data_IF_008425719688
#
_entry.id   IF_008425719688
#
_cell.length_a   1.000
_cell.length_b   1.000
_cell.length_c   1.000
_cell.angle_alpha   90.00
_cell.angle_beta   90.00
_cell.angle_gamma   90.00
#
_symmetry.space_group_name_H-M   'P 1'
#
loop_
_entity.id
_entity.type
_entity.pdbx_description
1 polymer ?
#
# COMPACT_ATOMS: atom_id res chain seq x y z
N UNK A 1 -2.03 -7.20 34.43
CA UNK A 1 -1.14 -7.18 33.66
C UNK A 1 -0.47 -8.53 32.90
N UNK A 2 -0.78 -8.68 31.95
CA UNK A 2 -0.09 -10.03 31.91
C UNK A 2 1.08 -9.47 30.81
N UNK A 3 2.26 -10.30 30.96
CA UNK A 3 3.77 -9.75 30.41
C UNK A 3 3.42 -10.00 29.03
N UNK A 4 4.45 -9.51 28.10
CA UNK A 4 4.13 -9.39 26.34
C UNK A 4 4.22 -11.13 26.02
N UNK A 5 5.48 -11.10 27.03
CA UNK A 5 5.99 -12.65 26.81
C UNK A 5 4.90 -13.92 27.08
N UNK A 6 3.94 -13.89 27.69
CA UNK A 6 3.25 -14.55 27.77
C UNK A 6 1.88 -14.71 27.44
N UNK A 7 1.58 -13.29 26.77
CA UNK A 7 0.30 -13.03 25.74
C UNK A 7 1.01 -13.70 24.09
N UNK A 8 2.20 -13.55 24.17
CA UNK A 8 2.89 -14.24 22.73
C UNK A 8 2.66 -15.58 22.53
N UNK A 9 3.08 -16.38 23.86
CA UNK A 9 3.04 -17.74 24.13
C UNK A 9 1.49 -18.37 24.22
N UNK A 10 0.58 -17.44 24.97
CA UNK A 10 -0.80 -17.98 24.50
C UNK A 10 -1.49 -17.89 23.10
N UNK A 11 -0.94 -16.60 22.84
CA UNK A 11 -1.46 -16.93 20.93
C UNK A 11 -0.60 -17.74 20.33
N UNK A 12 0.47 -18.09 20.10
CA UNK A 12 0.99 -19.24 19.59
C UNK A 12 0.26 -20.58 19.85
N UNK A 13 0.20 -20.83 20.92
CA UNK A 13 -0.87 -21.96 21.52
C UNK A 13 -2.47 -21.93 20.85
N UNK A 14 -2.54 -20.86 20.34
CA UNK A 14 -4.55 -20.47 20.16
C UNK A 14 -4.94 -20.96 21.21
N UNK A 15 -4.62 -20.47 22.35
CA UNK A 15 -5.09 -20.01 23.77
C UNK A 15 -5.84 -18.89 24.09
N UNK A 16 -5.78 -17.73 23.21
CA UNK A 16 -6.62 -16.95 23.01
C UNK A 16 -7.39 -16.70 21.82
N UNK A 17 -8.58 -16.51 22.21
CA UNK A 17 -9.79 -16.13 21.11
C UNK A 17 -9.56 -15.17 20.22
N UNK A 18 -10.00 -15.03 18.87
CA UNK A 18 -9.58 -14.11 17.68
C UNK A 18 -11.07 -13.33 17.69
N UNK A 19 -11.23 -12.80 18.98
CA UNK A 19 -12.47 -11.75 19.20
C UNK A 19 -12.35 -10.50 19.16
N UNK A 20 -12.65 -9.58 19.00
CA UNK A 20 -12.37 -7.90 19.41
C UNK A 20 -12.05 -7.69 20.57
N UNK A 21 -13.12 -8.47 21.91
CA UNK A 21 -12.78 -8.02 23.18
C UNK A 21 -11.64 -8.50 23.76
N UNK A 22 -10.80 -9.44 23.08
CA UNK A 22 -9.44 -10.16 23.79
C UNK A 22 -8.66 -9.09 23.36
N UNK A 23 -8.81 -8.80 21.76
CA UNK A 23 -7.84 -7.98 21.07
C UNK A 23 -7.65 -6.76 21.62
N UNK A 24 -8.73 -5.93 22.17
CA UNK A 24 -8.85 -4.64 22.93
C UNK A 24 -7.90 -4.33 24.06
N UNK A 25 -8.51 -5.67 25.10
CA UNK A 25 -8.07 -6.16 26.15
C UNK A 25 -6.72 -5.96 26.30
N UNK A 26 -6.15 -7.19 25.14
CA UNK A 26 -4.57 -7.07 24.87
C UNK A 26 -3.62 -5.68 24.54
N UNK A 27 -4.32 -4.63 23.25
CA UNK A 27 -3.36 -3.71 23.01
C UNK A 27 -3.58 -2.83 24.62
N UNK A 28 -4.65 -2.80 25.09
CA UNK A 28 -4.54 -1.65 26.54
C UNK A 28 -4.05 -2.07 27.60
N UNK A 29 -3.29 -3.92 27.42
CA UNK A 29 -2.52 -4.40 28.43
C UNK A 29 -1.13 -4.00 28.37
N UNK A 30 -1.10 -3.87 26.88
CA UNK A 30 0.83 -3.72 26.32
C UNK A 30 1.06 -2.76 26.05
N UNK A 31 -0.20 -1.36 25.53
CA UNK A 31 0.24 -0.02 25.01
C UNK A 31 1.12 0.92 25.70
N UNK A 32 1.03 0.30 26.87
CA UNK A 32 2.40 1.73 27.63
C UNK A 32 3.35 1.16 28.00
N UNK A 33 4.00 0.78 27.00
CA UNK A 33 5.66 0.37 27.27
C UNK A 33 6.27 0.90 25.66
N UNK A 34 6.64 1.59 24.87
CA UNK A 34 7.16 2.31 23.81
C UNK A 34 7.86 1.37 22.72
N UNK A 35 9.08 0.51 24.03
CA UNK A 35 9.81 -0.25 23.84
C UNK A 35 9.60 -1.54 23.26
N UNK A 36 8.47 -2.11 23.29
CA UNK A 36 7.82 -3.35 22.95
C UNK A 36 6.15 -2.80 21.67
N UNK A 37 6.23 -1.71 21.26
CA UNK A 37 5.61 -1.54 20.10
C UNK A 37 5.25 -2.73 18.85
N UNK A 38 6.65 -2.73 18.19
CA UNK A 38 6.62 -3.55 17.20
C UNK A 38 6.16 -5.04 17.52
N UNK A 39 6.60 -5.66 18.69
CA UNK A 39 5.84 -6.86 18.96
C UNK A 39 4.68 -7.08 19.49
N UNK A 40 3.95 -5.67 19.97
CA UNK A 40 2.40 -5.58 20.20
C UNK A 40 2.32 -5.74 19.24
N UNK A 41 2.47 -5.24 18.23
CA UNK A 41 1.58 -5.09 16.49
C UNK A 41 1.82 -6.60 16.18
N UNK A 42 2.93 -7.16 15.84
CA UNK A 42 2.95 -8.54 15.61
C UNK A 42 2.07 -9.25 16.26
N UNK A 43 2.41 -9.44 17.65
CA UNK A 43 1.29 -10.29 18.73
C UNK A 43 -0.41 -9.87 18.12
N UNK A 44 -0.69 -8.75 18.07
CA UNK A 44 -2.21 -8.56 17.53
C UNK A 44 -2.11 -8.25 16.17
N UNK A 45 -1.14 -8.83 15.41
CA UNK A 45 -1.13 -9.44 14.28
C UNK A 45 -1.66 -10.76 13.72
N UNK A 46 -1.03 -11.39 14.67
CA UNK A 46 -1.24 -13.24 14.94
C UNK A 46 -2.23 -13.54 15.74
N UNK A 47 -2.67 -12.60 16.00
CA UNK A 47 -4.36 -12.61 17.08
C UNK A 47 -4.87 -12.59 15.98
N UNK A 48 -5.59 -11.89 15.27
CA UNK A 48 -6.29 -11.56 14.08
C UNK A 48 -6.37 -12.60 13.40
N UNK A 49 -4.85 -12.65 12.64
CA UNK A 49 -4.84 -14.06 11.57
C UNK A 49 -5.54 -14.92 11.52
N UNK A 50 -5.07 -15.43 12.80
CA UNK A 50 -6.36 -16.53 13.22
C UNK A 50 -8.08 -16.57 13.30
N UNK A 51 -8.52 -15.62 12.66
CA UNK A 51 -9.92 -15.28 12.54
C UNK A 51 -9.77 -14.09 11.49
N UNK A 52 -9.10 -13.75 10.66
CA UNK A 52 -8.90 -12.72 9.84
C UNK A 52 -10.21 -11.87 9.28
N UNK A 53 -11.59 -12.62 9.56
CA UNK A 53 -12.95 -12.06 9.19
C UNK A 53 -12.72 -10.68 10.32
N UNK A 54 -12.90 -10.74 11.50
CA UNK A 54 -12.92 -9.38 12.37
C UNK A 54 -12.69 -8.26 11.28
N UNK A 55 -11.70 -8.29 11.21
CA UNK A 55 -11.28 -6.97 10.05
C UNK A 55 -12.17 -6.20 9.31
N UNK A 56 -13.32 -7.30 8.88
CA UNK A 56 -14.55 -6.88 7.94
C UNK A 56 -15.59 -6.75 8.28
N UNK A 57 -15.45 -7.41 9.70
CA UNK A 57 -16.94 -7.54 10.51
C UNK A 57 -16.95 -6.09 11.61
N UNK A 58 -15.61 -5.96 12.08
CA UNK A 58 -15.31 -4.71 12.92
C UNK A 58 -14.17 -3.64 12.93
N UNK A 59 -14.37 -3.31 11.61
CA UNK A 59 -12.96 -2.68 11.19
C UNK A 59 -12.84 -1.26 11.86
N UNK A 60 -13.75 -0.95 12.64
CA UNK A 60 -13.79 0.01 13.60
C UNK A 60 -12.38 -0.08 14.91
N UNK A 61 -13.18 -1.45 15.59
CA UNK A 61 -12.46 -1.41 16.96
C UNK A 61 -11.09 -2.44 16.30
N UNK A 62 -10.95 -2.72 15.24
CA UNK A 62 -9.76 -3.43 14.97
C UNK A 62 -8.53 -1.57 14.40
N UNK A 63 -8.68 -0.83 13.72
CA UNK A 63 -8.22 0.28 13.15
C UNK A 63 -7.75 1.61 13.91
N UNK A 64 -8.84 1.63 14.83
CA UNK A 64 -8.73 2.61 15.33
C UNK A 64 -8.75 2.56 17.30
N UNK A 65 -8.11 2.88 17.61
CA UNK A 65 -7.72 2.95 19.42
C UNK A 65 -8.33 4.36 19.79
N UNK A 66 -9.28 4.62 20.60
CA UNK A 66 -10.07 5.84 21.21
C UNK A 66 -9.88 6.82 20.25
N UNK A 67 -10.68 6.16 19.55
CA UNK A 67 -10.61 7.32 17.88
C UNK A 67 -10.25 7.78 17.09
N UNK A 68 -8.88 7.28 17.32
CA UNK A 68 -7.59 7.47 16.75
C UNK A 68 -6.76 6.25 15.83
N UNK A 69 -6.75 6.70 14.15
CA UNK A 69 -5.99 6.08 13.92
C UNK A 69 -5.01 5.27 13.82
N UNK A 70 -4.96 3.65 14.18
CA UNK A 70 -3.35 3.46 14.48
C UNK A 70 -2.52 2.88 13.31
N UNK A 71 -2.03 3.59 12.81
CA UNK A 71 -1.46 3.85 11.04
C UNK A 71 -0.17 2.30 11.44
N UNK A 72 0.68 2.10 12.54
CA UNK A 72 1.48 1.11 12.73
C UNK A 72 0.63 0.01 12.47
N UNK A 73 -0.39 -0.50 13.63
CA UNK A 73 -1.05 -1.51 13.39
C UNK A 73 -1.62 -1.92 12.06
N UNK A 74 -2.33 -0.72 11.26
CA UNK A 74 -3.12 -1.39 10.32
C UNK A 74 -2.24 -1.49 9.32
N UNK A 75 -0.34 -0.91 9.33
CA UNK A 75 0.49 -1.42 8.27
C UNK A 75 1.17 -3.00 8.25
N UNK A 76 0.89 -3.23 9.66
CA UNK A 76 1.11 -4.63 10.26
C UNK A 76 -0.02 -5.60 10.03
N UNK A 77 -1.03 -5.43 9.94
CA UNK A 77 -2.20 -5.94 9.70
C UNK A 77 -2.55 -6.59 8.22
N UNK A 78 -1.91 -5.31 6.89
CA UNK A 78 -1.41 -5.19 5.55
C UNK A 78 -0.43 -6.17 5.23
N UNK A 79 0.77 -6.20 5.85
CA UNK A 79 2.03 -6.99 5.69
C UNK A 79 1.52 -8.40 6.10
N UNK A 80 0.75 -8.94 6.72
CA UNK A 80 0.58 -10.19 7.82
C UNK A 80 0.55 -11.29 6.55
N UNK A 81 0.89 -12.41 6.31
CA UNK A 81 0.89 -13.23 5.63
C UNK A 81 -0.05 -14.24 5.17
N UNK A 82 -0.83 -14.13 6.21
CA UNK A 82 -1.92 -14.70 6.65
C UNK A 82 -3.22 -14.71 6.74
N UNK A 83 -3.36 -12.99 6.58
CA UNK A 83 -4.35 -12.26 6.01
C UNK A 83 -4.80 -12.65 4.81
N UNK A 84 -5.80 -13.00 4.11
CA UNK A 84 -6.52 -13.17 3.02
C UNK A 84 -6.43 -11.86 2.03
N UNK A 85 -6.05 -11.55 0.89
CA UNK A 85 -5.94 -10.95 -0.52
C UNK A 85 -7.07 -10.28 -0.48
N UNK A 86 -8.46 -10.91 0.03
CA UNK A 86 -9.91 -10.22 -0.34
C UNK A 86 -9.93 -9.48 1.35
N UNK A 87 -9.92 -10.00 2.08
CA UNK A 87 -10.10 -9.31 3.65
C UNK A 87 -9.04 -8.03 3.25
N UNK A 88 -7.66 -7.85 3.02
CA UNK A 88 -7.27 -6.68 2.89
C UNK A 88 -7.73 -5.69 2.40
N UNK A 89 -8.26 -5.74 0.89
CA UNK A 89 -8.99 -5.36 -0.76
C UNK A 89 -10.25 -4.73 0.39
N UNK A 90 -10.86 -5.82 0.92
CA UNK A 90 -12.42 -5.02 1.60
C UNK A 90 -12.37 -4.30 2.67
N UNK A 91 -11.29 -4.07 4.21
CA UNK A 91 -10.85 -3.45 4.36
C UNK A 91 -10.37 -2.01 3.54
N UNK A 92 -9.40 -2.12 2.56
CA UNK A 92 -9.19 -0.98 2.40
C UNK A 92 -10.21 0.36 1.62
N UNK A 93 -11.10 -0.85 0.68
CA UNK A 93 -12.87 -0.25 0.18
C UNK A 93 -13.24 0.59 1.96
N UNK A 94 -13.23 -0.24 2.69
CA UNK A 94 -13.88 0.73 3.93
C UNK A 94 -13.39 1.68 4.59
N UNK A 95 -12.14 1.43 4.76
CA UNK A 95 -11.31 2.52 4.95
C UNK A 95 -12.01 4.00 4.08
N UNK A 96 -11.63 3.65 2.99
CA UNK A 96 -11.84 4.29 2.04
C UNK A 96 -13.14 5.22 1.84
N UNK A 97 -14.42 4.41 2.10
CA UNK A 97 -16.21 4.51 2.21
C UNK A 97 -16.50 5.36 3.37
N UNK A 98 -15.82 4.96 4.49
CA UNK A 98 -16.03 5.60 5.89
C UNK A 98 -15.04 5.97 6.75
N UNK A 99 -14.05 6.69 5.73
CA UNK A 99 -13.02 7.41 6.91
C UNK A 99 -11.95 7.85 5.78
N UNK A 100 -12.91 9.23 4.92
CA UNK A 100 -12.60 10.31 4.07
C UNK A 100 -11.04 10.28 3.99
N UNK A 101 -10.02 10.50 3.47
CA UNK A 101 -8.68 11.24 3.26
C UNK A 101 -7.96 10.29 4.09
N UNK A 102 -8.17 9.28 4.86
CA UNK A 102 -7.12 8.90 5.73
C UNK A 102 -6.11 7.56 4.77
N UNK A 103 -6.56 7.37 3.50
CA UNK A 103 -5.95 6.67 3.10
C UNK A 103 -4.49 7.70 1.75
N UNK A 104 -5.08 9.14 2.01
CA UNK A 104 -4.54 9.92 1.51
C UNK A 104 -3.21 10.51 2.16
N UNK A 105 -3.28 10.69 3.57
CA UNK A 105 -2.72 10.98 4.68
C UNK A 105 -1.76 9.74 5.28
N UNK A 106 -1.92 8.35 5.12
CA UNK A 106 -1.11 7.37 5.95
C UNK A 106 -0.56 6.21 4.49
N UNK A 107 0.85 6.27 5.37
CA UNK A 107 1.62 5.02 4.44
C UNK A 107 1.37 3.70 4.46
N UNK A 108 0.44 2.93 4.36
CA UNK A 108 0.07 1.59 5.00
C UNK A 108 0.08 0.68 4.37
N UNK A 109 0.89 1.24 3.06
CA UNK A 109 1.21 -0.80 1.67
C UNK A 109 2.77 -0.12 1.40
N UNK A 110 3.78 -0.55 1.13
CA UNK A 110 4.70 -0.58 0.22
C UNK A 110 3.94 -0.63 -0.97
N UNK A 111 4.59 -0.32 -1.79
CA UNK A 111 4.57 -0.44 -3.67
C UNK A 111 4.50 -2.28 -3.86
N UNK A 112 5.04 -3.25 -3.20
CA UNK A 112 5.08 -4.70 -3.29
C UNK A 112 3.59 -5.28 -3.23
N UNK A 113 3.18 -4.50 -1.60
CA UNK A 113 2.26 -4.88 -1.31
C UNK A 113 1.00 -4.79 -2.14
N UNK A 114 1.06 -3.23 -2.70
CA UNK A 114 -0.23 -3.08 -3.22
C UNK A 114 -0.29 -3.54 -4.58
N UNK A 115 1.36 -4.03 -5.47
CA UNK A 115 1.22 -4.66 -6.52
C UNK A 115 0.53 -6.61 -6.73
N UNK A 116 1.21 -6.52 -4.78
CA UNK A 116 -0.29 -8.23 -4.87
C UNK A 116 -1.28 -7.89 -4.74
N UNK A 117 -1.66 -6.89 -3.84
CA UNK A 117 -3.14 -6.25 -3.63
C UNK A 117 -4.20 -6.12 -5.28
N UNK A 118 -3.03 -5.50 -6.23
CA UNK A 118 -3.96 -4.49 -7.40
C UNK A 118 -4.79 -5.72 -8.34
N UNK A 119 -4.36 -7.01 -8.82
CA UNK A 119 -5.17 -7.66 -9.01
C UNK A 119 -6.53 -7.50 -8.45
N UNK A 120 -6.91 -8.05 -7.24
CA UNK A 120 -7.82 -7.87 -6.02
C UNK A 120 -8.92 -6.97 -6.46
N UNK A 121 -8.22 -5.73 -6.98
CA UNK A 121 -8.72 -4.47 -6.96
C UNK A 121 -9.66 -4.15 -8.42
N UNK A 122 -10.91 -4.24 -8.36
CA UNK A 122 -11.49 -3.96 -9.57
C UNK A 122 -11.91 -2.38 -9.30
N UNK A 123 -11.19 -1.50 -8.79
CA UNK A 123 -11.69 0.02 -8.23
C UNK A 123 -10.51 0.74 -8.70
N UNK A 124 -10.58 1.31 -9.79
CA UNK A 124 -9.42 2.00 -9.95
C UNK A 124 -8.97 3.40 -9.37
N UNK A 125 -10.05 3.86 -8.62
CA UNK A 125 -10.10 5.11 -7.67
C UNK A 125 -9.17 5.05 -6.69
N UNK A 126 -9.61 3.77 -5.97
CA UNK A 126 -8.93 3.39 -4.77
C UNK A 126 -7.67 2.56 -4.73
N UNK A 127 -7.34 2.17 -5.99
CA UNK A 127 -5.71 2.22 -6.48
C UNK A 127 -5.23 2.94 -7.06
N UNK A 128 -5.66 4.23 -7.69
CA UNK A 128 -4.92 5.68 -7.43
C UNK A 128 -4.86 6.05 -6.58
N UNK A 129 -5.15 6.24 -6.23
CA UNK A 129 -4.99 6.70 -4.33
C UNK A 129 -3.63 6.16 -3.68
N UNK A 130 -3.90 4.77 -3.36
CA UNK A 130 -3.09 4.34 -2.71
C UNK A 130 -1.69 3.98 -3.61
N UNK A 131 -1.36 3.96 -4.84
CA UNK A 131 -0.74 4.20 -5.88
C UNK A 131 0.22 5.91 -5.60
N UNK A 132 -0.59 6.54 -5.58
CA UNK A 132 0.24 8.22 -5.08
C UNK A 132 1.04 7.92 -4.16
N UNK A 133 -0.05 7.12 -3.22
CA UNK A 133 0.32 7.47 -1.30
C UNK A 133 1.90 6.45 -1.40
N UNK A 134 2.05 5.40 -2.28
CA UNK A 134 3.12 4.86 -2.41
C UNK A 134 4.54 5.07 -3.02
N UNK A 135 4.19 6.35 -3.97
CA UNK A 135 4.71 6.99 -4.87
C UNK A 135 5.72 8.29 -3.78
N UNK A 136 4.66 8.61 -3.37
CA UNK A 136 5.02 9.51 -2.29
C UNK A 136 6.16 8.99 -1.07
N UNK A 137 5.62 8.01 -0.63
CA UNK A 137 6.99 6.96 0.06
C UNK A 137 8.25 7.05 -0.29
N UNK A 138 8.25 6.74 -1.82
CA UNK A 138 9.80 6.96 -1.68
C UNK A 138 10.34 5.46 -2.17
N UNK A 139 10.18 4.74 -1.64
CA UNK A 139 10.29 3.27 -1.85
C UNK A 139 9.46 2.34 -2.44
N UNK A 140 10.07 2.23 -3.83
CA UNK A 140 9.44 1.94 -4.70
C UNK A 140 10.29 0.68 -5.91
N UNK A 141 10.04 -0.27 -5.89
CA UNK A 141 10.65 -1.19 -6.94
C UNK A 141 9.75 -0.96 -8.67
N UNK A 142 10.70 -0.71 -9.35
CA UNK A 142 10.16 -0.65 -10.88
C UNK A 142 9.32 -1.75 -10.98
N UNK A 143 9.42 -3.06 -10.41
CA UNK A 143 9.05 -4.50 -11.40
C UNK A 143 7.41 -3.78 -10.41
N UNK A 144 7.72 -4.13 -9.37
CA UNK A 144 5.87 -3.46 -8.58
C UNK A 144 5.17 -2.77 -9.20
N UNK A 145 6.11 -1.47 -9.40
CA UNK A 145 5.41 -0.46 -9.83
C UNK A 145 4.73 -0.63 -11.57
N UNK A 146 5.59 -1.69 -12.27
CA UNK A 146 4.65 -2.05 -13.86
C UNK A 146 3.80 -2.65 -13.53
N UNK A 147 3.43 -3.61 -12.57
CA UNK A 147 2.65 -4.51 -12.09
C UNK A 147 1.30 -4.04 -11.72
N UNK A 148 1.06 -3.27 -10.87
CA UNK A 148 0.36 -1.46 -10.33
C UNK A 148 -0.47 -1.06 -11.53
N UNK A 149 0.83 -0.59 -12.19
CA UNK A 149 0.37 0.40 -13.77
C UNK A 149 -0.45 -0.62 -14.50
N UNK A 150 -0.26 -1.60 -14.59
CA UNK A 150 -0.97 -2.51 -15.92
C UNK A 150 -2.10 -3.06 -14.99
N UNK A 151 -2.41 -3.21 -14.30
CA UNK A 151 -4.02 -3.87 -13.39
C UNK A 151 -4.75 -2.46 -13.45
N UNK A 152 -4.51 -1.83 -14.02
CA UNK A 152 -5.80 -0.62 -14.42
C UNK A 152 -6.11 -1.10 -15.70
N UNK A 153 -7.75 -0.68 -15.60
CA UNK A 153 -8.88 -0.81 -16.40
C UNK A 153 -8.58 0.30 -17.34
N UNK A 154 -8.13 1.58 -17.25
CA UNK A 154 -7.86 2.22 -17.70
C UNK A 154 -6.25 2.40 -18.26
N UNK A 155 -6.10 1.88 -19.56
CA UNK A 155 -4.87 1.38 -20.47
C UNK A 155 -4.05 2.49 -20.65
N UNK A 156 -4.22 4.24 -20.55
CA UNK A 156 -4.01 5.10 -20.34
C UNK A 156 -2.40 4.92 -19.11
N UNK A 157 -2.61 4.28 -18.27
CA UNK A 157 -1.81 4.56 -16.85
C UNK A 157 -0.71 3.02 -17.41
N UNK A 158 -0.75 2.47 -18.41
CA UNK A 158 0.27 1.26 -19.05
C UNK A 158 1.36 1.79 -19.54
N UNK A 159 0.86 2.98 -19.93
CA UNK A 159 2.04 3.93 -20.40
C UNK A 159 2.77 4.77 -19.97
N UNK A 160 2.77 4.90 -18.86
CA UNK A 160 3.42 5.61 -17.65
C UNK A 160 5.06 5.02 -17.46
N UNK A 161 5.06 3.47 -17.79
CA UNK A 161 6.59 2.82 -17.69
C UNK A 161 6.92 2.52 -19.00
N UNK A 162 7.54 3.49 -20.27
CA UNK A 162 8.01 2.80 -21.00
C UNK A 162 9.22 2.33 -20.96
N UNK A 163 9.46 1.54 -21.94
CA UNK A 163 10.69 0.43 -21.57
C UNK A 163 11.76 0.93 -22.62
N UNK A 164 11.39 0.83 -23.50
CA UNK A 164 12.88 1.46 -24.73
C UNK A 164 12.79 2.67 -25.56
N UNK A 165 11.31 3.07 -26.07
CA UNK A 165 10.94 4.51 -26.59
C UNK A 165 9.92 5.57 -25.58
N UNK A 166 9.97 6.76 -26.19
CA UNK A 166 9.10 7.08 -25.18
C UNK A 166 7.21 7.40 -26.12
N UNK A 167 6.77 7.24 -24.89
CA UNK A 167 5.04 7.06 -25.38
C UNK A 167 4.41 8.57 -25.16
N UNK A 168 3.15 8.79 -25.73
CA UNK A 168 2.51 9.78 -25.82
C UNK A 168 1.12 9.03 -25.43
N UNK A 169 0.49 9.72 -24.03
CA UNK A 169 -0.46 8.65 -23.62
C UNK A 169 -1.19 10.21 -23.47
N UNK A 170 -2.74 10.18 -23.29
CA UNK A 170 -4.08 11.10 -22.85
C UNK A 170 -3.47 12.21 -21.99
N UNK A 171 -4.14 13.64 -21.49
CA UNK A 171 -3.74 13.84 -20.30
C UNK A 171 -4.53 13.97 -19.73
N UNK A 172 -4.29 13.88 -18.79
CA UNK A 172 -5.31 13.86 -17.51
C UNK A 172 -5.29 14.63 -16.06
N UNK A 173 -5.48 14.90 -15.30
CA UNK A 173 -4.67 16.08 -14.32
C UNK A 173 -4.28 14.63 -13.16
N UNK A 174 -4.99 13.93 -13.27
CA UNK A 174 -4.05 12.15 -12.25
C UNK A 174 -3.14 11.64 -12.91
N UNK A 175 -2.99 11.51 -14.58
CA UNK A 175 -1.80 10.95 -15.22
C UNK A 175 -0.60 11.40 -15.13
N UNK A 176 -0.64 13.14 -15.66
CA UNK A 176 0.19 13.98 -15.15
C UNK A 176 0.57 13.91 -13.52
N UNK A 177 0.04 13.90 -12.57
CA UNK A 177 0.23 13.94 -11.11
C UNK A 177 1.02 12.33 -10.98
N UNK A 178 0.37 11.40 -11.87
CA UNK A 178 1.56 10.26 -11.65
C UNK A 178 3.10 10.47 -12.15
N UNK A 179 2.73 10.76 -13.10
CA UNK A 179 3.84 10.63 -14.26
C UNK A 179 5.02 11.88 -13.35
N UNK A 180 4.76 12.72 -13.05
CA UNK A 180 5.59 13.85 -11.94
C UNK A 180 6.10 13.05 -10.58
N UNK A 181 5.12 12.32 -10.07
CA UNK A 181 5.31 11.33 -8.65
C UNK A 181 6.44 10.18 -9.74
N UNK A 182 6.59 9.33 -10.54
CA UNK A 182 7.31 8.36 -11.11
C UNK A 182 8.66 8.97 -11.24
N UNK A 183 8.82 10.11 -12.31
CA UNK A 183 9.48 10.67 -12.44
C UNK A 183 10.87 11.65 -11.32
N UNK A 184 9.83 11.41 -10.19
CA UNK A 184 10.88 12.17 -9.02
C UNK A 184 11.77 10.85 -8.33
N UNK A 185 11.16 9.69 -8.47
CA UNK A 185 11.55 8.44 -8.64
C UNK A 185 13.08 8.36 -9.57
N UNK A 186 12.96 8.91 -10.28
CA UNK A 186 14.10 8.69 -11.36
C UNK A 186 14.04 7.63 -11.86
N UNK A 187 12.54 7.27 -12.38
CA UNK A 187 11.98 5.73 -13.46
C UNK A 187 11.67 6.43 -14.86
N UNK A 188 11.10 7.77 -14.55
CA UNK A 188 10.94 8.37 -16.20
C UNK A 188 11.76 9.63 -16.42
N UNK A 189 11.99 10.13 -17.14
CA UNK A 189 12.46 11.74 -17.52
C UNK A 189 11.11 12.55 -17.34
N UNK A 190 11.48 13.41 -16.85
CA UNK A 190 9.86 14.75 -16.65
C UNK A 190 9.43 14.84 -17.56
N UNK A 191 8.10 14.30 -17.29
CA UNK A 191 6.47 14.25 -18.16
C UNK A 191 6.61 15.78 -19.22
N UNK A 192 6.67 16.17 -19.81
CA UNK A 192 5.89 17.10 -21.03
C UNK A 192 4.64 17.00 -21.72
N UNK A 193 4.12 18.50 -21.78
CA UNK A 193 3.17 17.83 -22.99
C UNK A 193 3.57 17.88 -24.66
N UNK A 194 2.99 17.86 -25.09
CA UNK A 194 2.93 17.63 -26.51
C UNK A 194 2.95 18.85 -27.72
N UNK A 195 3.27 18.90 -28.63
CA UNK A 195 2.94 20.01 -29.74
C UNK A 195 2.20 19.73 -30.72
N UNK A 196 1.74 20.50 -31.27
CA UNK A 196 0.79 20.55 -32.25
C UNK A 196 -0.32 19.44 -32.19
N UNK A 197 -0.40 18.44 -32.61
CA UNK A 197 -1.50 17.95 -33.17
C UNK A 197 -1.53 16.94 -31.94
N UNK A 198 -0.67 17.03 -31.04
CA UNK A 198 -0.42 16.03 -29.73
C UNK A 198 -0.79 17.49 -28.65
N UNK A 199 -0.98 18.11 -28.25
CA UNK A 199 -0.75 19.15 -27.06
C UNK A 199 -1.88 18.71 -26.25
N UNK A 200 -2.39 18.05 -26.74
CA UNK A 200 -3.94 17.20 -25.79
C UNK A 200 -2.98 15.94 -25.04
N UNK A 201 -2.15 15.31 -25.30
CA UNK A 201 -1.31 14.21 -24.50
C UNK A 201 0.25 14.93 -23.84
N UNK A 202 0.38 13.82 -23.06
CA UNK A 202 1.61 14.00 -21.79
C UNK A 202 2.83 12.65 -22.60
N UNK A 203 3.75 12.91 -22.93
CA UNK A 203 4.67 12.61 -23.34
C UNK A 203 6.08 11.73 -22.08
N UNK A 204 5.68 10.71 -22.23
CA UNK A 204 6.39 10.06 -20.81
C UNK A 204 7.98 9.22 -21.85
N UNK A 205 8.56 9.78 -21.41
CA UNK A 205 10.28 9.59 -22.22
C UNK A 205 11.02 8.24 -20.51
N UNK A 206 11.32 6.92 -20.90
CA UNK A 206 12.08 6.28 -20.12
C UNK A 206 13.46 7.10 -19.63
N UNK A 207 14.20 7.01 -18.74
CA UNK A 207 15.38 7.24 -18.05
C UNK A 207 16.45 5.99 -19.37
N UNK A 208 17.30 6.53 -19.91
CA UNK A 208 18.43 5.61 -20.56
C UNK A 208 19.38 5.65 -19.71
N UNK A 209 19.58 4.04 -18.86
CA UNK A 209 20.24 3.93 -18.39
C UNK A 209 21.53 3.80 -19.92
N UNK A 210 23.12 4.92 -18.83
CA UNK A 210 24.21 4.63 -20.07
C UNK A 210 24.78 3.16 -19.81
N UNK A 211 24.76 2.29 -20.65
CA UNK A 211 25.63 1.62 -20.94
C UNK A 211 26.71 1.80 -20.51
N UNK A 212 27.29 0.95 -19.49
CA UNK A 212 28.74 1.38 -19.01
C UNK A 212 29.70 0.34 -20.71
N UNK A 213 30.03 1.54 -20.79
CA UNK A 213 31.39 1.18 -21.83
C UNK A 213 32.19 0.04 -21.34
N UNK A 214 31.89 -1.10 -21.71
CA UNK A 214 32.21 -2.18 -22.38
C UNK A 214 33.94 -1.86 -22.86
N UNK A 215 34.82 -1.46 -22.25
CA UNK A 215 36.40 -1.17 -22.70
C UNK A 215 36.70 -2.98 -22.57
N UNK A 216 36.36 -3.55 -24.24
CA UNK A 216 37.47 -4.72 -24.34
C UNK A 216 39.08 -4.48 -24.07
N UNK A 217 39.53 -4.40 -23.02
CA UNK A 217 40.75 -4.71 -23.56
C UNK A 217 40.99 -6.07 -23.90
#
# INVERSE_FOLDING_TARGET
NIPLRNAELLCSEKKLAPTVNVFTVLFNALCGNVDDINRMNTLLGNLIAQRPEIITQEPEDIFYIEGDFDEELASELFRHKLIGMNIKVAALRWLRDNKPGILDKSYLLSLDILAELSPWMGDDDLRLTLLKRCLVAGDAGKDALCVVLNSFADESYHGLLPHDRFRKIPHSVDLWEVAELISNLGFIQPPKMGSGRDEHKIVITPVRYVRDVEFYD
#
